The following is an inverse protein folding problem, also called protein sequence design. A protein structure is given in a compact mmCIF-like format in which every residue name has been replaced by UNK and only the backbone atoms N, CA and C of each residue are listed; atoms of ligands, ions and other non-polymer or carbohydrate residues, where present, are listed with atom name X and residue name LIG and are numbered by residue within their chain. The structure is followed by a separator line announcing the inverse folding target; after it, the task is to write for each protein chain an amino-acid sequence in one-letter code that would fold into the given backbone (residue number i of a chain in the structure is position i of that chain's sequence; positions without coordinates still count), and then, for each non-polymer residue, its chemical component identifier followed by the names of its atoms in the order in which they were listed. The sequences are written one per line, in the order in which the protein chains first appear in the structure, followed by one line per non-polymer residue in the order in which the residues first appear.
data_IF_641203543002
#
_entry.id   IF_641203543002
#
_cell.length_a   1.000
_cell.length_b   1.000
_cell.length_c   1.000
_cell.angle_alpha   90.00
_cell.angle_beta   90.00
_cell.angle_gamma   90.00
#
_symmetry.space_group_name_H-M   'P 1'
#
loop_
_entity.id
_entity.type
_entity.pdbx_description
1 polymer ?
#
# COMPACT_ATOMS: atom_id res chain seq x y z
N UNK A 1 7.69 -7.89 -2.11
CA UNK A 1 7.24 -6.78 -2.75
C UNK A 1 5.74 -7.08 -2.98
N UNK A 2 4.64 -6.49 -2.70
CA UNK A 2 3.35 -6.61 -2.37
C UNK A 2 2.75 -6.12 -3.94
N UNK A 3 3.17 -4.79 -3.95
CA UNK A 3 2.04 -4.39 -5.27
C UNK A 3 2.65 -3.34 -4.85
N UNK A 4 2.08 -2.04 -6.09
CA UNK A 4 1.95 -0.76 -6.32
C UNK A 4 1.11 -0.01 -5.65
N UNK A 5 0.87 1.01 -4.54
CA UNK A 5 -0.11 1.61 -4.17
C UNK A 5 -1.55 2.24 -5.04
N UNK A 6 -2.65 2.16 -5.33
CA UNK A 6 -3.66 2.88 -5.37
C UNK A 6 -4.52 3.51 -4.31
N UNK A 7 -4.59 4.67 -3.87
CA UNK A 7 -5.32 5.21 -2.85
C UNK A 7 -6.71 6.27 -3.49
N UNK A 8 -7.92 5.54 -2.77
CA UNK A 8 -8.95 6.16 -2.97
C UNK A 8 -9.81 6.18 -1.54
N UNK A 9 -10.24 7.53 -1.58
CA UNK A 9 -11.03 8.18 -0.56
C UNK A 9 -10.19 7.35 0.95
N UNK A 10 -9.14 7.53 1.52
CA UNK A 10 -8.49 7.39 1.97
C UNK A 10 -8.30 6.33 2.84
N UNK A 11 -8.78 5.41 2.15
CA UNK A 11 -8.11 3.58 1.95
C UNK A 11 -7.68 3.38 0.52
N UNK A 12 -6.93 2.32 0.31
CA UNK A 12 -6.31 2.29 -1.10
C UNK A 12 -6.07 0.24 -1.58
N UNK A 13 -5.99 0.24 -2.04
CA UNK A 13 -5.56 -1.36 -2.94
C UNK A 13 -3.78 -1.61 -3.12
N UNK A 14 -3.01 -2.35 -2.49
CA UNK A 14 -1.88 -2.49 -3.06
C UNK A 14 -2.43 -3.52 -4.75
N UNK A 15 -1.93 -2.92 -6.17
CA UNK A 15 -2.15 -3.34 -7.50
C UNK A 15 -1.07 -4.48 -7.91
N UNK A 16 -1.30 -5.55 -8.31
CA UNK A 16 -0.40 -6.75 -8.32
C UNK A 16 0.55 -6.06 -9.68
N UNK A 17 1.23 -6.62 -10.69
CA UNK A 17 1.97 -6.07 -11.44
C UNK A 17 1.41 -7.53 -12.63
N UNK A 18 1.56 -8.36 -11.90
CA UNK A 18 1.00 -9.81 -12.40
C UNK A 18 -0.80 -9.92 -12.99
N UNK A 19 -1.63 -8.97 -12.24
CA UNK A 19 -2.92 -8.83 -13.05
C UNK A 19 -2.90 -7.00 -13.61
N UNK A 20 -1.42 -6.35 -14.06
CA UNK A 20 -1.53 -5.65 -14.97
C UNK A 20 -1.96 -4.52 -14.47
N UNK A 21 -1.86 -4.36 -13.03
CA UNK A 21 -2.20 -3.03 -12.44
C UNK A 21 -3.83 -2.95 -12.19
N UNK A 22 -4.74 -4.18 -12.78
CA UNK A 22 -5.95 -4.12 -13.16
C UNK A 22 -6.39 -4.16 -11.46
N UNK A 23 -7.59 -4.13 -11.09
CA UNK A 23 -8.49 -4.74 -10.02
C UNK A 23 -8.50 -6.05 -9.66
N UNK A 24 -8.08 -6.85 -8.91
CA UNK A 24 -8.44 -8.01 -8.61
C UNK A 24 -8.40 -8.75 -7.11
N UNK A 25 -8.64 -10.03 -7.29
CA UNK A 25 -9.23 -11.01 -5.83
C UNK A 25 -7.71 -11.19 -5.23
N UNK A 26 -6.18 -11.02 -5.69
CA UNK A 26 -5.46 -11.15 -4.88
C UNK A 26 -4.74 -9.60 -4.62
N UNK A 27 -5.47 -8.15 -4.37
CA UNK A 27 -5.35 -7.42 -4.10
C UNK A 27 -5.25 -6.81 -2.45
N UNK A 28 -4.37 -6.61 -1.84
CA UNK A 28 -4.40 -6.04 -1.04
C UNK A 28 -4.94 -4.71 -0.24
N UNK A 29 -5.51 -4.87 0.61
CA UNK A 29 -5.94 -3.52 1.20
C UNK A 29 -5.25 -2.98 1.95
N UNK A 30 -5.02 -1.99 1.75
CA UNK A 30 -4.26 -0.60 2.74
C UNK A 30 -5.23 0.46 3.63
N UNK A 31 -4.94 0.08 4.87
CA UNK A 31 -6.27 1.21 5.51
C UNK A 31 -5.73 2.21 5.78
N UNK A 32 -6.51 3.24 5.79
CA UNK A 32 -6.19 4.96 6.21
C UNK A 32 -5.20 5.20 7.24
N UNK A 33 -4.79 4.42 8.59
CA UNK A 33 -3.84 4.80 8.97
C UNK A 33 -2.39 4.94 8.78
N UNK A 34 -2.28 3.76 7.84
CA UNK A 34 -1.14 3.44 7.44
C UNK A 34 -0.39 4.27 6.30
N UNK A 35 -1.59 4.62 5.95
CA UNK A 35 -1.56 5.46 4.53
C UNK A 35 -0.73 6.96 5.30
N UNK A 36 -1.72 7.64 6.09
CA UNK A 36 -1.52 8.68 6.98
C UNK A 36 -0.18 8.60 7.83
N UNK A 37 0.06 7.45 8.52
CA UNK A 37 1.85 6.85 8.90
C UNK A 37 2.42 6.96 8.89
N UNK A 38 2.34 6.80 7.24
CA UNK A 38 3.87 6.70 6.43
C UNK A 38 4.16 7.75 5.39
N UNK A 39 2.76 8.53 5.07
CA UNK A 39 3.11 9.63 4.10
C UNK A 39 2.97 9.19 2.94
N UNK A 40 1.96 7.57 2.45
CA UNK A 40 2.15 6.62 1.36
C UNK A 40 1.49 7.54 0.70
N UNK A 41 1.49 7.56 -0.79
CA UNK A 41 1.00 7.98 -1.55
C UNK A 41 0.71 7.23 -2.69
N UNK A 42 -0.27 7.05 -4.04
CA UNK A 42 -0.73 6.79 -5.41
C UNK A 42 0.93 6.41 -6.12
N UNK A 43 1.22 5.28 -6.34
CA UNK A 43 2.31 4.68 -7.20
C UNK A 43 3.43 4.73 -6.33
N UNK A 44 3.16 4.64 -4.71
CA UNK A 44 4.54 3.99 -4.11
C UNK A 44 4.36 2.52 -3.84
N UNK A 45 5.76 1.56 -4.51
CA UNK A 45 5.34 0.19 -3.95
C UNK A 45 6.17 -0.06 -2.70
N UNK A 46 5.26 -0.95 -2.36
CA UNK A 46 4.95 -1.07 -1.02
C UNK A 46 5.69 -2.79 -0.73
N UNK A 47 6.24 -3.11 0.38
CA UNK A 47 6.91 -4.61 0.90
C UNK A 47 6.25 -4.61 2.14
N UNK A 48 5.73 -5.87 3.23
CA UNK A 48 5.35 -6.09 4.00
C UNK A 48 4.84 -7.02 4.60
N UNK A 49 4.51 -6.96 5.51
CA UNK A 49 3.28 -8.69 5.64
C UNK A 49 1.81 -8.00 5.54
N UNK A 50 0.59 -9.04 5.09
CA UNK A 50 -0.68 -9.14 4.76
C UNK A 50 -0.88 -10.08 6.13
N UNK A 51 -2.00 -9.48 6.73
CA UNK A 51 -2.98 -10.63 7.47
C UNK A 51 -4.05 -11.41 6.43
N UNK A 52 -4.24 -12.85 6.11
CA UNK A 52 -5.39 -12.82 5.74
C UNK A 52 -6.77 -12.54 6.04
N UNK A 53 -7.36 -12.70 5.07
CA UNK A 53 -8.68 -12.04 5.04
C UNK A 53 -10.01 -13.31 5.17
N UNK A 54 -11.11 -12.96 5.93
CA UNK A 54 -12.51 -14.07 5.58
C UNK A 54 -12.76 -14.07 4.05
N UNK A 55 -13.30 -15.78 4.07
CA UNK A 55 -13.88 -15.72 2.74
C UNK A 55 -14.69 -14.70 1.92
N UNK A 56 -13.66 -14.67 0.78
CA UNK A 56 -15.16 -13.57 -0.17
C UNK A 56 -13.96 -11.50 -0.18
N UNK A 57 -13.17 -11.91 0.63
CA UNK A 57 -11.90 -10.35 1.06
C UNK A 57 -10.88 -9.93 1.01
N UNK A 58 -10.74 -9.38 0.56
CA UNK A 58 -8.83 -8.88 0.71
C UNK A 58 -8.37 -9.32 1.30
N UNK A 59 -6.91 -9.36 1.42
CA UNK A 59 -6.08 -9.59 2.61
C UNK A 59 -5.59 -7.84 2.97
N UNK A 60 -5.47 -8.24 4.21
CA UNK A 60 -4.93 -6.67 4.02
C UNK A 60 -3.92 -6.24 4.51
N UNK A 61 -3.08 -5.10 4.72
CA UNK A 61 -1.66 -5.01 4.66
C UNK A 61 -1.81 -4.53 6.32
N UNK A 62 -0.90 -5.19 7.29
CA UNK A 62 -0.93 -5.46 8.61
C UNK A 62 0.75 -4.36 9.19
N UNK A 63 2.01 -4.55 8.45
CA UNK A 63 3.56 -4.12 8.84
C UNK A 63 4.23 -3.92 6.99
N UNK A 64 4.30 -2.50 7.22
CA UNK A 64 5.35 -2.23 6.12
C UNK A 64 6.74 -2.46 6.46
N UNK A 65 7.58 -3.05 5.57
CA UNK A 65 8.69 -3.47 5.51
C UNK A 65 9.49 -2.20 5.06
N UNK A 66 9.28 -2.27 3.93
CA UNK A 66 10.03 -1.28 2.97
C UNK A 66 8.55 -0.83 2.10
N UNK A 67 9.29 0.94 1.60
CA UNK A 67 8.53 1.36 0.23
C UNK A 67 9.73 1.95 -0.66
N UNK A 68 9.50 1.51 -1.60
CA UNK A 68 10.12 2.09 -3.03
C UNK A 68 11.44 1.25 -2.55
N UNK A 69 11.88 0.17 -2.36
CA UNK A 69 12.98 -0.46 -1.50
C UNK A 69 14.11 0.56 -0.28
N UNK A 70 12.95 1.33 -0.03
CA UNK A 70 13.58 2.09 1.14
C UNK A 70 13.01 1.73 2.45
N UNK A 71 13.57 1.79 3.76
CA UNK A 71 12.71 1.85 5.04
C UNK A 71 12.19 2.78 5.30
N UNK A 72 10.48 2.51 5.87
CA UNK A 72 9.74 3.62 5.86
C UNK A 72 9.79 4.67 6.63
N UNK A 73 10.68 4.57 7.57
CA UNK A 73 11.19 5.45 8.67
C UNK A 73 11.80 7.00 7.37
N UNK A 74 12.69 6.61 6.65
CA UNK A 74 13.15 7.46 5.47
C UNK A 74 12.23 8.60 4.89
N UNK A 75 10.72 7.71 4.66
CA UNK A 75 9.68 8.48 4.12
C UNK A 75 9.08 9.40 4.58
N UNK A 76 9.38 10.03 6.26
CA UNK A 76 8.93 10.56 7.20
C UNK A 76 9.04 11.87 6.82
N UNK A 77 10.16 12.03 5.56
CA UNK A 77 10.92 13.51 5.49
C UNK A 77 10.87 13.97 4.43
N UNK A 78 9.80 13.33 3.36
CA UNK A 78 9.38 13.21 2.39
C UNK A 78 8.51 14.69 1.99
N UNK A 79 9.10 15.68 1.24
CA UNK A 79 8.15 16.81 0.92
C UNK A 79 6.86 16.63 0.52
N UNK A 80 5.94 17.05 1.49
CA UNK A 80 4.87 17.39 1.00
C UNK A 80 5.14 18.64 -0.27
N UNK A 81 4.30 17.69 -1.50
CA UNK A 81 4.27 18.76 -2.39
C UNK A 81 3.12 20.00 -1.94
N UNK A 82 3.00 21.02 -1.71
CA UNK A 82 2.41 22.06 -1.44
C UNK A 82 2.64 22.64 -3.51
N UNK A 83 0.58 22.10 -3.71
CA UNK A 83 0.55 23.16 -4.98
C UNK A 83 -0.33 24.56 -4.45
#
# INVERSE_FOLDING_TARGET
MLGVLEVARGSGFLRRREASYLPSHGDVHVGERLIRQFGLRTGDEIAGSVRAASKGKSASLETITAVQGKSPEVLRERPEFSS
#
